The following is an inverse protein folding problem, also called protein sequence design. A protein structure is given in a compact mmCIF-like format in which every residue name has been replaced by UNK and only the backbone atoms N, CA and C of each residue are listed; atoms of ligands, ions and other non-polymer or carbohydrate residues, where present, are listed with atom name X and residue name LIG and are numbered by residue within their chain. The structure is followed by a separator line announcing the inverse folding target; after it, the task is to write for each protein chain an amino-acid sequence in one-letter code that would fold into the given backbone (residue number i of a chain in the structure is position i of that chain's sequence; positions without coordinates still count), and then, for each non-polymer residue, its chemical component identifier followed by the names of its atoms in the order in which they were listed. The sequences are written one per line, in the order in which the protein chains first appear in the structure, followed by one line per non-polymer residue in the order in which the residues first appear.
data_IF_555636817810
#
_entry.id   IF_555636817810
#
_cell.length_a   1.000
_cell.length_b   1.000
_cell.length_c   1.000
_cell.angle_alpha   90.00
_cell.angle_beta   90.00
_cell.angle_gamma   90.00
#
_symmetry.space_group_name_H-M   'P 1'
#
loop_
_entity.id
_entity.type
_entity.pdbx_description
1 polymer ?
#
# COMPACT_ATOMS: atom_id res chain seq x y z
N UNK A 1 13.72 15.03 10.89
CA UNK A 1 12.47 14.51 10.84
C UNK A 1 12.14 12.79 10.85
N UNK A 2 12.53 12.16 11.56
CA UNK A 2 13.15 11.15 12.08
C UNK A 2 11.63 10.16 13.12
N UNK A 3 10.80 10.69 13.88
CA UNK A 3 9.93 10.61 14.17
C UNK A 3 8.34 10.20 13.79
N UNK A 4 8.66 9.36 12.89
CA UNK A 4 7.15 8.69 12.70
C UNK A 4 7.62 8.01 11.43
N UNK A 5 8.70 6.63 11.69
CA UNK A 5 8.69 5.54 11.28
C UNK A 5 8.39 4.21 12.45
N UNK A 6 7.57 3.28 11.51
CA UNK A 6 6.71 2.54 11.96
C UNK A 6 7.89 1.49 12.67
N UNK A 7 7.85 1.25 14.18
CA UNK A 7 8.66 0.29 14.40
C UNK A 7 7.92 -1.04 14.22
N UNK A 8 8.53 -2.00 13.74
CA UNK A 8 8.23 -3.20 13.55
C UNK A 8 8.49 -4.20 14.76
N UNK A 9 8.08 -4.06 16.25
CA UNK A 9 8.25 -5.41 17.09
C UNK A 9 7.76 -6.50 16.43
N UNK A 10 8.68 -7.33 15.63
CA UNK A 10 8.46 -8.95 15.28
C UNK A 10 8.36 -9.65 16.44
N UNK A 11 7.43 -9.36 17.68
CA UNK A 11 7.54 -10.11 19.24
C UNK A 11 6.29 -10.98 18.75
N UNK A 12 6.58 -12.30 19.32
CA UNK A 12 5.19 -12.82 19.59
C UNK A 12 4.54 -12.07 20.34
N UNK A 13 3.25 -12.07 20.36
CA UNK A 13 2.06 -12.11 21.26
C UNK A 13 2.81 -12.26 22.71
N UNK A 14 2.70 -11.20 23.64
CA UNK A 14 2.78 -11.60 25.17
C UNK A 14 2.43 -12.22 25.53
N UNK A 15 1.12 -12.96 24.98
CA UNK A 15 0.08 -13.83 26.04
C UNK A 15 0.81 -15.93 25.84
N UNK A 16 1.81 -16.26 26.93
CA UNK A 16 1.45 -17.82 27.18
C UNK A 16 0.29 -18.25 25.95
N UNK A 17 0.74 -19.38 25.24
CA UNK A 17 0.34 -20.31 24.24
C UNK A 17 -0.70 -19.54 23.66
N UNK A 18 -0.16 -18.23 22.84
CA UNK A 18 -0.67 -17.81 21.63
C UNK A 18 -0.58 -18.18 20.43
N UNK A 19 -1.63 -18.43 19.17
CA UNK A 19 -1.58 -19.63 18.36
C UNK A 19 -0.37 -18.20 17.08
N UNK A 20 0.05 -17.42 17.43
CA UNK A 20 0.25 -16.16 16.47
C UNK A 20 1.39 -17.01 15.51
N UNK A 21 2.32 -17.53 16.21
CA UNK A 21 3.71 -18.33 15.30
C UNK A 21 3.05 -19.05 13.90
N UNK A 22 1.70 -19.63 14.10
CA UNK A 22 1.46 -20.51 13.38
C UNK A 22 -0.36 -20.40 12.97
N UNK A 23 -0.88 -18.79 13.27
CA UNK A 23 -1.77 -18.24 12.85
C UNK A 23 -1.38 -18.08 10.96
N UNK A 24 -2.30 -18.24 10.13
CA UNK A 24 -2.30 -17.79 8.91
C UNK A 24 -3.10 -16.38 8.74
N UNK A 25 -3.73 -16.10 9.47
CA UNK A 25 -4.19 -14.87 9.70
C UNK A 25 -3.73 -14.25 10.73
N UNK A 26 -3.35 -12.62 10.89
CA UNK A 26 -3.11 -11.74 12.04
C UNK A 26 -3.69 -10.45 11.79
N UNK A 27 -4.02 -9.39 13.44
CA UNK A 27 -4.30 -8.26 13.96
C UNK A 27 -3.39 -7.53 13.71
N UNK A 28 -2.35 -6.81 12.82
CA UNK A 28 -1.04 -5.43 12.91
C UNK A 28 -1.72 -4.12 13.23
N UNK A 29 -1.99 -4.38 14.70
CA UNK A 29 -2.29 -2.98 15.63
C UNK A 29 -1.07 -2.08 15.81
N UNK A 30 -1.67 -0.58 15.21
CA UNK A 30 -0.77 0.24 15.57
C UNK A 30 -0.58 1.39 16.86
N UNK A 31 0.10 1.36 17.84
CA UNK A 31 -0.52 2.56 18.76
C UNK A 31 0.35 3.27 18.56
N UNK A 32 -0.30 4.73 18.99
CA UNK A 32 0.28 6.04 19.19
C UNK A 32 0.50 6.51 20.15
N UNK A 33 1.40 7.18 20.57
CA UNK A 33 2.38 8.01 19.69
C UNK A 33 3.66 7.28 19.07
N UNK A 34 3.69 6.30 20.11
CA UNK A 34 5.40 5.60 19.97
C UNK A 34 5.46 4.70 18.47
N UNK A 35 4.21 4.83 17.87
CA UNK A 35 3.92 4.18 15.90
C UNK A 35 5.01 2.66 16.78
N UNK A 36 4.89 1.87 17.62
CA UNK A 36 4.98 0.69 17.76
C UNK A 36 3.82 -0.07 16.99
N UNK A 37 4.18 -1.32 16.09
CA UNK A 37 3.37 -2.26 15.75
C UNK A 37 3.34 -3.50 16.07
N UNK A 38 1.92 -4.16 16.95
CA UNK A 38 1.98 -5.26 17.47
C UNK A 38 1.70 -6.09 16.42
N UNK A 39 1.87 -7.53 16.47
CA UNK A 39 1.04 -8.33 15.44
C UNK A 39 0.64 -9.17 16.68
N UNK A 40 -1.25 -9.69 16.77
CA UNK A 40 -1.96 -10.54 17.68
C UNK A 40 -2.74 -11.42 16.62
N UNK A 41 -2.80 -12.58 17.22
CA UNK A 41 -4.05 -13.44 16.82
C UNK A 41 -5.32 -12.93 17.00
N UNK A 42 -6.47 -13.38 16.76
CA UNK A 42 -7.65 -13.09 16.58
C UNK A 42 -8.16 -12.93 17.82
N UNK A 43 -7.90 -14.10 19.02
CA UNK A 43 -8.43 -13.74 20.71
C UNK A 43 -7.88 -13.00 20.94
N UNK A 44 -5.89 -12.70 20.65
CA UNK A 44 -5.78 -11.79 21.62
C UNK A 44 -6.23 -10.10 21.01
N UNK A 45 -6.44 -9.68 19.80
CA UNK A 45 -6.88 -8.63 19.03
C UNK A 45 -8.36 -8.55 20.11
N UNK A 46 -9.49 -9.39 19.68
CA UNK A 46 -10.92 -9.11 20.57
C UNK A 46 -10.91 -8.95 21.83
N UNK A 47 -9.83 -9.73 22.47
CA UNK A 47 -9.49 -9.41 24.03
C UNK A 47 -9.33 -7.99 24.30
N UNK A 48 -8.19 -7.58 23.78
CA UNK A 48 -7.68 -6.32 23.97
C UNK A 48 -8.56 -5.39 23.46
N UNK A 49 -9.92 -5.79 22.22
CA UNK A 49 -10.48 -4.14 22.17
C UNK A 49 -11.89 -4.40 23.47
N UNK A 50 -11.90 -5.17 23.81
CA UNK A 50 -13.26 -5.81 24.66
C UNK A 50 -12.50 -5.36 26.27
N UNK A 51 -11.61 -5.30 26.60
CA UNK A 51 -10.77 -4.52 27.72
C UNK A 51 -10.69 -2.80 27.47
N UNK A 52 -10.16 -2.62 26.31
CA UNK A 52 -9.96 -1.39 26.26
C UNK A 52 -11.24 -0.62 26.14
N UNK A 53 -11.88 -0.76 25.66
CA UNK A 53 -13.59 -0.43 25.09
C UNK A 53 -13.21 0.43 23.94
N UNK A 54 -12.25 0.91 23.54
CA UNK A 54 -11.99 1.69 22.36
C UNK A 54 -10.77 0.71 21.16
N UNK A 55 -11.88 1.20 19.34
CA UNK A 55 -11.00 0.27 18.93
C UNK A 55 -9.59 1.14 18.20
N UNK A 56 -8.81 0.21 18.40
CA UNK A 56 -7.19 0.43 18.32
C UNK A 56 -7.14 0.96 16.21
N UNK A 57 -6.19 1.36 15.79
CA UNK A 57 -5.61 1.75 14.95
C UNK A 57 -5.36 0.21 14.23
N UNK A 58 -6.43 -0.79 13.21
CA UNK A 58 -5.69 -1.53 12.85
C UNK A 58 -5.78 -2.35 11.29
N UNK A 59 -5.66 -3.21 10.91
CA UNK A 59 -5.10 -3.67 10.10
C UNK A 59 -4.96 -5.32 10.45
N UNK A 60 -6.20 -6.52 9.26
CA UNK A 60 -6.03 -7.53 9.08
C UNK A 60 -4.93 -8.11 8.08
N UNK A 61 -3.93 -9.13 8.41
CA UNK A 61 -3.30 -9.36 7.38
C UNK A 61 -2.85 -10.79 7.59
N UNK A 62 -3.00 -11.56 6.24
CA UNK A 62 -2.47 -12.79 5.89
C UNK A 62 -0.75 -13.27 5.72
N UNK A 63 -0.79 -14.08 6.93
CA UNK A 63 0.66 -14.73 6.28
C UNK A 63 1.17 -15.53 5.37
N UNK A 64 1.89 -14.93 4.59
CA UNK A 64 2.16 -15.61 3.13
C UNK A 64 2.95 -17.43 3.49
N UNK A 65 2.23 -18.23 2.99
CA UNK A 65 2.95 -19.44 3.23
C UNK A 65 4.06 -19.52 2.79
N UNK A 66 4.77 -20.40 3.16
CA UNK A 66 6.21 -20.65 2.92
C UNK A 66 6.03 -21.02 1.63
N UNK A 67 6.55 -20.87 0.38
CA UNK A 67 6.57 -20.64 -0.75
C UNK A 67 5.23 -20.13 -1.94
N UNK A 68 4.65 -19.53 -1.41
CA UNK A 68 3.76 -18.86 -2.13
C UNK A 68 4.38 -17.41 -2.60
N UNK A 69 4.49 -16.92 -3.69
CA UNK A 69 5.19 -15.76 -3.87
C UNK A 69 4.21 -15.15 -3.89
N UNK A 70 3.86 -14.04 -3.05
CA UNK A 70 3.47 -13.16 -3.78
C UNK A 70 3.37 -12.09 -5.45
N UNK A 71 2.08 -12.17 -5.95
CA UNK A 71 2.59 -12.26 -7.51
C UNK A 71 3.25 -10.91 -7.50
N UNK A 72 4.51 -11.21 -8.51
CA UNK A 72 5.40 -10.41 -8.64
C UNK A 72 4.94 -9.18 -9.65
N UNK A 73 4.39 -8.26 -9.21
CA UNK A 73 4.30 -7.11 -10.19
C UNK A 73 5.27 -6.34 -10.76
N UNK A 74 4.99 -6.51 -12.06
CA UNK A 74 5.88 -5.97 -12.95
C UNK A 74 6.27 -4.28 -13.60
N UNK A 75 7.26 -3.78 -12.89
CA UNK A 75 6.88 -2.46 -12.51
C UNK A 75 7.78 -1.97 -13.68
N UNK A 76 7.69 -2.32 -14.69
CA UNK A 76 7.69 -1.74 -16.70
C UNK A 76 5.98 -1.51 -16.93
N UNK A 77 5.43 -2.68 -16.74
CA UNK A 77 4.00 -2.91 -16.72
C UNK A 77 3.39 -1.83 -16.11
N UNK A 78 3.28 -1.56 -15.13
CA UNK A 78 3.36 -0.60 -14.20
C UNK A 78 3.46 0.70 -14.65
N UNK A 79 4.65 0.71 -14.79
CA UNK A 79 5.05 1.90 -15.15
C UNK A 79 4.46 2.72 -16.59
N UNK A 80 4.54 1.88 -17.77
CA UNK A 80 3.35 2.04 -19.03
C UNK A 80 2.23 2.50 -18.21
N UNK A 81 1.54 1.86 -17.57
CA UNK A 81 0.15 2.05 -16.88
C UNK A 81 -0.31 3.34 -16.43
N UNK A 82 0.85 3.50 -15.67
CA UNK A 82 0.70 5.03 -14.89
C UNK A 82 1.11 6.01 -16.11
N UNK A 83 1.80 6.17 -17.30
CA UNK A 83 1.82 6.83 -18.02
C UNK A 83 0.88 7.18 -18.79
N UNK A 84 0.28 5.64 -19.39
CA UNK A 84 -0.82 5.72 -20.13
C UNK A 84 -2.13 6.63 -19.04
N UNK A 85 -2.23 6.15 -18.04
CA UNK A 85 -3.63 6.94 -17.41
C UNK A 85 -3.26 8.50 -17.61
N UNK A 86 -1.92 9.33 -17.51
CA UNK A 86 -1.68 10.09 -17.65
C UNK A 86 -2.35 11.27 -18.81
N UNK A 87 -2.67 10.09 -19.83
CA UNK A 87 -3.55 10.67 -21.04
C UNK A 87 -4.83 10.76 -21.07
N UNK A 88 -5.45 10.38 -20.02
CA UNK A 88 -6.97 10.71 -19.39
C UNK A 88 -6.99 10.94 -18.61
N UNK A 89 -8.36 12.20 -19.00
CA UNK A 89 -8.71 13.31 -17.61
C UNK A 89 -9.57 12.79 -16.94
N UNK A 90 -10.30 11.75 -17.00
CA UNK A 90 -11.61 10.61 -16.01
C UNK A 90 -10.76 10.75 -14.47
N UNK A 91 -12.14 10.71 -13.69
CA UNK A 91 -11.93 11.19 -12.15
C UNK A 91 -11.15 9.35 -11.84
N UNK A 92 -11.73 8.49 -12.63
CA UNK A 92 -11.54 6.89 -12.54
C UNK A 92 -9.84 6.73 -12.91
N UNK A 93 -9.49 7.26 -14.33
CA UNK A 93 -7.82 7.32 -14.48
C UNK A 93 -7.02 8.11 -13.58
N UNK A 94 -7.22 9.42 -13.08
CA UNK A 94 -6.78 10.04 -12.43
C UNK A 94 -6.76 9.13 -10.64
N UNK A 95 -7.84 8.61 -10.43
CA UNK A 95 -7.30 8.30 -8.89
C UNK A 95 -6.69 6.68 -9.21
N UNK A 96 -6.93 6.09 -10.27
CA UNK A 96 -5.95 4.81 -10.34
C UNK A 96 -4.30 5.23 -11.00
N UNK A 97 -4.02 6.36 -11.58
CA UNK A 97 -3.18 7.19 -11.54
C UNK A 97 -2.00 7.43 -10.32
N UNK A 98 -2.97 7.77 -9.38
CA UNK A 98 -2.62 8.05 -7.84
C UNK A 98 -1.96 7.03 -7.06
N UNK A 99 -2.82 5.44 -7.61
CA UNK A 99 -2.67 4.65 -6.76
C UNK A 99 -1.71 3.80 -7.71
N UNK A 100 -1.36 3.65 -8.67
CA UNK A 100 0.27 3.32 -9.49
C UNK A 100 1.23 4.02 -8.82
N UNK A 101 1.19 5.13 -8.95
CA UNK A 101 2.35 6.36 -7.97
C UNK A 101 2.31 5.86 -6.78
N UNK A 102 1.57 5.63 -6.30
CA UNK A 102 2.07 4.85 -4.47
C UNK A 102 2.63 3.52 -4.34
N UNK A 103 2.37 2.83 -5.33
CA UNK A 103 3.21 1.65 -5.35
C UNK A 103 4.22 1.60 -5.91
N UNK A 104 4.67 2.42 -7.31
CA UNK A 104 6.01 3.12 -7.60
C UNK A 104 6.81 3.90 -7.13
N UNK A 105 6.49 4.55 -5.64
CA UNK A 105 7.04 4.89 -4.77
C UNK A 105 7.41 4.32 -3.92
N UNK A 106 6.72 3.35 -3.25
CA UNK A 106 6.72 1.91 -2.80
C UNK A 106 8.30 1.46 -3.51
N UNK A 107 8.24 1.10 -4.04
CA UNK A 107 9.41 0.08 -5.16
C UNK A 107 10.44 1.16 -5.29
N UNK A 108 10.24 2.26 -4.94
CA UNK A 108 11.22 3.06 -5.47
C UNK A 108 11.78 3.12 -7.10
N UNK A 109 10.23 3.02 -7.82
CA UNK A 109 10.50 3.55 -9.40
C UNK A 109 10.72 5.40 -9.56
N UNK A 110 9.82 5.83 -8.69
CA UNK A 110 9.49 7.24 -8.81
C UNK A 110 9.87 7.22 -6.94
N UNK A 111 10.30 8.94 -7.28
CA UNK A 111 10.93 9.59 -6.26
C UNK A 111 9.77 10.75 -6.30
N UNK A 112 9.22 11.00 -4.85
CA UNK A 112 8.29 12.53 -3.92
C UNK A 112 9.56 13.22 -4.15
N UNK A 113 8.91 14.19 -4.35
CA UNK A 113 9.55 16.01 -4.26
C UNK A 113 9.24 16.79 -4.08
N UNK A 114 9.65 17.79 -3.16
CA UNK A 114 8.97 19.05 -2.97
C UNK A 114 8.10 19.96 -4.63
N UNK A 115 7.28 20.22 -4.30
CA UNK A 115 6.69 21.59 -5.22
C UNK A 115 7.78 22.05 -5.73
N UNK A 116 7.63 23.06 -6.92
CA UNK A 116 8.46 23.70 -7.08
C UNK A 116 7.97 24.89 -8.24
N UNK A 117 6.33 24.95 -8.28
CA UNK A 117 5.88 25.90 -8.47
C UNK A 117 4.17 25.99 -7.82
N UNK A 118 3.67 27.13 -8.20
CA UNK A 118 1.58 27.43 -7.80
C UNK A 118 1.16 26.03 -8.03
N UNK A 119 1.62 25.97 -9.20
CA UNK A 119 0.46 24.43 -9.77
C UNK A 119 0.46 23.16 -8.77
N UNK A 120 1.86 22.89 -8.20
CA UNK A 120 2.57 21.93 -7.83
C UNK A 120 2.31 22.08 -6.33
N UNK A 121 1.71 22.67 -5.44
CA UNK A 121 1.61 23.37 -4.39
C UNK A 121 -0.11 23.03 -3.92
N UNK A 122 -0.86 22.55 -4.90
CA UNK A 122 -2.13 22.58 -5.38
C UNK A 122 -2.10 20.79 -5.24
N UNK A 123 -0.90 20.28 -5.12
CA UNK A 123 -1.24 18.45 -5.43
C UNK A 123 -0.95 18.06 -4.45
N UNK A 124 -1.45 17.06 -3.95
CA UNK A 124 -0.94 16.07 -2.49
C UNK A 124 0.15 15.23 -3.09
N UNK A 125 0.55 15.09 -4.04
CA UNK A 125 1.69 14.18 -4.67
C UNK A 125 2.47 15.02 -5.37
N UNK A 126 3.50 15.64 -5.51
CA UNK A 126 4.61 15.78 -6.81
C UNK A 126 5.54 14.29 -6.90
N UNK A 127 5.65 13.67 -8.08
CA UNK A 127 6.70 12.57 -7.98
C UNK A 127 7.61 12.73 -9.31
N UNK A 128 8.78 12.32 -9.62
CA UNK A 128 9.23 12.33 -10.93
C UNK A 128 10.36 11.04 -10.91
N UNK A 129 10.60 10.59 -11.81
CA UNK A 129 11.62 9.37 -12.42
C UNK A 129 12.95 9.41 -12.11
N UNK A 130 13.54 9.30 -10.48
CA UNK A 130 15.17 9.63 -10.86
C UNK A 130 15.63 8.93 -11.85
N UNK A 131 15.36 7.84 -12.53
CA UNK A 131 16.41 7.38 -13.36
C UNK A 131 16.44 7.78 -14.86
N UNK A 132 15.66 8.68 -15.17
CA UNK A 132 15.23 9.22 -15.90
C UNK A 132 16.06 10.76 -15.70
N UNK A 133 17.07 11.62 -16.57
CA UNK A 133 17.71 12.86 -16.21
C UNK A 133 16.92 13.89 -17.12
N UNK A 134 16.35 14.80 -16.34
CA UNK A 134 15.48 15.14 -16.91
C UNK A 134 13.62 15.44 -17.49
N UNK A 135 13.74 13.92 -15.84
CA UNK A 135 12.07 13.61 -16.74
C UNK A 135 11.19 14.97 -15.75
N UNK A 136 10.13 15.33 -16.62
CA UNK A 136 9.16 15.82 -16.10
C UNK A 136 8.26 15.58 -14.72
N UNK A 137 8.09 16.49 -13.84
CA UNK A 137 7.92 16.55 -12.35
C UNK A 137 6.02 16.33 -12.76
N UNK A 138 5.45 15.50 -11.92
CA UNK A 138 3.83 14.91 -11.94
C UNK A 138 3.12 15.12 -11.08
N UNK A 139 2.45 16.22 -11.14
CA UNK A 139 1.66 16.50 -10.06
C UNK A 139 0.55 15.64 -9.91
N UNK A 140 0.08 14.70 -8.80
CA UNK A 140 -1.10 13.70 -8.80
C UNK A 140 -2.16 14.60 -7.69
N UNK A 141 -3.41 14.68 -7.78
CA UNK A 141 -4.39 14.96 -6.76
C UNK A 141 -5.02 14.07 -6.31
N UNK A 142 -5.02 13.38 -4.70
CA UNK A 142 -5.89 12.20 -4.30
C UNK A 142 -7.04 12.11 -4.88
N UNK A 143 -7.86 11.40 -5.22
CA UNK A 143 -8.98 10.64 -5.32
C UNK A 143 -9.57 11.34 -3.92
N UNK A 144 -10.65 11.52 -4.39
CA UNK A 144 -11.87 11.59 -3.28
C UNK A 144 -12.16 10.23 -3.05
N UNK A 145 -11.76 9.75 -1.97
CA UNK A 145 -11.92 8.18 -1.23
C UNK A 145 -12.70 7.88 -0.23
N UNK A 146 -14.18 7.63 -0.38
CA UNK A 146 -14.56 6.62 0.96
C UNK A 146 -14.03 5.18 0.38
N UNK A 147 -13.72 4.26 1.78
CA UNK A 147 -12.74 3.33 2.04
C UNK A 147 -13.56 2.24 1.38
N UNK A 148 -14.73 1.88 0.83
CA UNK A 148 -15.17 1.48 0.04
C UNK A 148 -14.83 1.12 -1.96
N UNK A 149 -14.34 2.37 -2.05
CA UNK A 149 -14.31 2.52 -3.53
C UNK A 149 -12.45 2.38 -3.24
N UNK A 150 -11.83 2.68 -2.05
CA UNK A 150 -10.64 1.82 -2.13
C UNK A 150 -10.09 0.65 -2.73
N UNK A 151 -11.02 0.19 -1.92
CA UNK A 151 -11.08 -1.36 -2.09
C UNK A 151 -11.43 -2.06 -2.96
N UNK A 152 -12.25 -0.91 -4.12
CA UNK A 152 -12.82 -1.68 -5.55
C UNK A 152 -11.32 -1.61 -6.24
N UNK A 153 -11.08 -0.01 -6.49
CA UNK A 153 -10.19 -0.02 -7.08
C UNK A 153 -8.60 -0.77 -6.63
N UNK A 154 -8.36 -1.33 -5.32
CA UNK A 154 -7.14 -2.12 -5.09
C UNK A 154 -7.46 -3.88 -6.28
N UNK A 155 -8.79 -3.96 -5.69
CA UNK A 155 -9.31 -5.12 -6.25
C UNK A 155 -9.37 -5.56 -7.38
N UNK A 156 -9.76 -4.43 -8.73
CA UNK A 156 -9.35 -3.58 -9.90
C UNK A 156 -8.26 -3.92 -10.58
N UNK A 157 -7.37 -3.19 -10.20
CA UNK A 157 -6.29 -3.28 -10.42
C UNK A 157 -5.46 -4.39 -9.75
N UNK A 158 -5.26 -5.54 -8.73
CA UNK A 158 -4.95 -6.59 -8.89
C UNK A 158 -5.27 -7.52 -9.93
N UNK A 159 -6.88 -7.97 -10.67
CA UNK A 159 -7.68 -8.22 -11.46
C UNK A 159 -6.78 -8.05 -12.33
N UNK A 160 -6.64 -6.85 -12.95
CA UNK A 160 -6.15 -6.38 -14.36
C UNK A 160 -4.39 -7.01 -14.42
N UNK A 161 -4.04 -6.78 -13.12
CA UNK A 161 -1.95 -7.03 -13.13
C UNK A 161 -2.06 -9.26 -13.24
N UNK A 162 -3.17 -9.62 -12.26
CA UNK A 162 -3.33 -11.26 -12.73
C UNK A 162 -3.88 -11.60 -14.09
N UNK A 163 -4.16 -11.12 -14.87
CA UNK A 163 -5.11 -11.80 -16.34
C UNK A 163 -3.51 -11.78 -16.94
N UNK A 164 -2.20 -10.84 -16.68
CA UNK A 164 -1.26 -10.74 -17.38
C UNK A 164 0.04 -12.20 -17.41
N UNK A 165 -0.31 -12.84 -16.52
CA UNK A 165 0.21 -14.04 -16.20
C UNK A 165 -0.24 -15.73 -16.47
N UNK A 166 -1.15 -15.29 -16.76
CA UNK A 166 -2.11 -16.46 -17.96
C UNK A 166 -2.15 -17.18 -19.06
N UNK A 167 -1.92 -15.64 -19.84
CA UNK A 167 -0.98 -15.61 -21.32
C UNK A 167 -0.04 -16.33 -22.42
N UNK A 168 0.95 -16.85 -21.20
CA UNK A 168 2.26 -17.74 -21.84
C UNK A 168 2.70 -19.21 -21.60
N UNK A 169 1.58 -19.76 -21.52
CA UNK A 169 1.39 -21.17 -21.51
C UNK A 169 0.85 -21.76 -22.65
N UNK A 170 1.40 -21.59 -24.32
CA UNK A 170 1.41 -22.64 -24.77
C UNK A 170 2.33 -22.62 -26.42
N UNK A 171 3.57 -23.17 -26.15
CA UNK A 171 4.38 -23.56 -27.16
C UNK A 171 4.54 -24.83 -27.43
#
# INVERSE_FOLDING_TARGET
MEAWRIHRERGRCPEPACPLPTADEFFAVLELPSCERHDLCATCFHRRVSQTGESPIFWKARRQEPGHRAPTIDLASLRVLFDRLGEHDSDEARGLRYFVALLLLRKRVLRMVPAANQTEESADLVVLDPKVPGSARIALVAPELAGDRMAKLKDELLAALAEQEGASHDG
#
